data_IF_785564657531
#
_entry.id   IF_785564657531
#
_cell.length_a   1.000
_cell.length_b   1.000
_cell.length_c   1.000
_cell.angle_alpha   90.00
_cell.angle_beta   90.00
_cell.angle_gamma   90.00
#
_symmetry.space_group_name_H-M   'P 1'
#
loop_
_entity.id
_entity.type
_entity.pdbx_description
1 polymer ?
#
# COMPACT_ATOMS: atom_id res chain seq x y z
N UNK A 1 14.09 14.58 9.93
CA UNK A 1 14.37 13.81 9.86
C UNK A 1 15.20 13.24 9.17
N UNK A 2 15.39 12.96 9.04
CA UNK A 2 15.97 12.75 8.63
C UNK A 2 16.20 11.92 8.25
N UNK A 3 16.46 11.44 8.14
CA UNK A 3 16.65 11.21 8.28
C UNK A 3 16.79 10.00 8.01
N UNK A 4 16.81 10.30 7.87
CA UNK A 4 17.34 9.29 7.97
C UNK A 4 17.34 8.51 7.04
N UNK A 5 17.02 8.43 7.02
CA UNK A 5 16.67 7.93 5.93
C UNK A 5 17.84 7.24 5.26
N UNK A 6 17.79 7.03 5.28
CA UNK A 6 18.66 6.93 4.37
C UNK A 6 18.93 5.24 4.28
N UNK A 7 19.43 5.59 3.78
CA UNK A 7 20.53 4.50 3.38
C UNK A 7 20.58 3.07 4.67
N UNK A 8 19.81 3.79 5.92
CA UNK A 8 19.68 1.94 6.92
C UNK A 8 18.87 1.30 6.65
N UNK A 9 18.84 0.01 7.29
CA UNK A 9 17.92 -0.39 7.55
C UNK A 9 16.33 -0.23 7.67
N UNK A 10 15.31 -0.82 7.57
CA UNK A 10 14.09 -0.14 7.87
C UNK A 10 13.75 0.24 8.96
N UNK A 11 12.51 0.93 9.14
CA UNK A 11 12.69 1.71 10.48
C UNK A 11 11.01 1.16 10.97
N UNK A 12 10.20 0.48 9.73
CA UNK A 12 8.60 0.00 10.27
C UNK A 12 9.46 -1.54 10.76
N UNK A 13 8.55 -1.60 12.19
CA UNK A 13 8.08 -2.39 12.90
C UNK A 13 6.70 -3.32 12.22
N UNK A 14 7.27 -4.15 11.40
CA UNK A 14 6.17 -4.94 10.43
C UNK A 14 5.93 -6.37 11.37
N UNK A 15 4.25 -6.64 10.98
CA UNK A 15 3.78 -7.75 11.76
C UNK A 15 4.66 -9.12 10.83
N UNK A 16 4.72 -10.59 11.76
CA UNK A 16 5.52 -11.89 11.52
C UNK A 16 5.30 -11.84 10.54
N UNK A 17 6.21 -12.56 9.42
CA UNK A 17 5.53 -12.99 7.90
C UNK A 17 5.54 -11.83 6.57
N UNK A 18 5.91 -10.46 7.32
CA UNK A 18 5.87 -9.27 6.28
C UNK A 18 7.71 -8.86 5.99
N UNK A 19 7.70 -8.94 5.01
CA UNK A 19 9.39 -8.29 4.58
C UNK A 19 9.24 -7.11 3.74
N UNK A 20 10.24 -6.34 4.26
CA UNK A 20 10.11 -4.77 3.29
C UNK A 20 10.82 -5.37 2.07
N UNK A 21 10.56 -4.20 1.08
CA UNK A 21 11.54 -3.30 0.01
C UNK A 21 11.36 -2.08 -0.43
N UNK A 22 12.46 -1.39 -0.63
CA UNK A 22 12.07 -0.03 -1.17
C UNK A 22 12.01 0.00 -2.49
N UNK A 23 11.16 0.65 -3.30
CA UNK A 23 11.16 0.75 -4.42
C UNK A 23 12.05 1.64 -5.15
N UNK A 24 12.51 0.91 -6.79
CA UNK A 24 13.46 1.87 -7.08
C UNK A 24 13.30 3.35 -6.66
N UNK A 25 14.17 4.74 -7.03
CA UNK A 25 14.28 5.83 -7.31
C UNK A 25 13.44 6.15 -8.44
N UNK A 26 12.30 7.02 -7.99
CA UNK A 26 11.66 7.63 -9.21
C UNK A 26 10.46 6.81 -10.10
N UNK A 27 10.13 5.45 -9.16
CA UNK A 27 9.01 4.44 -9.44
C UNK A 27 8.21 4.62 -8.63
N UNK A 28 7.20 4.67 -8.19
CA UNK A 28 6.25 4.04 -7.08
C UNK A 28 5.76 2.70 -6.72
N UNK A 29 5.62 2.68 -5.50
CA UNK A 29 5.48 1.44 -4.99
C UNK A 29 4.32 0.23 -5.52
N UNK A 30 3.42 0.46 -6.25
CA UNK A 30 2.63 -0.18 -6.85
C UNK A 30 3.22 -0.72 -8.14
N UNK A 31 3.82 0.71 -8.99
CA UNK A 31 4.47 -0.66 -10.51
C UNK A 31 5.79 -1.39 -9.82
N UNK A 32 6.44 -0.85 -8.83
CA UNK A 32 7.54 -2.03 -8.48
C UNK A 32 6.91 -3.24 -7.88
N UNK A 33 5.53 -3.17 -6.88
CA UNK A 33 5.16 -4.66 -6.39
C UNK A 33 4.36 -5.08 -7.92
N UNK A 34 4.15 -4.73 -8.80
CA UNK A 34 3.77 -5.16 -9.89
C UNK A 34 4.47 -6.10 -10.36
N UNK A 35 5.96 -4.93 -11.03
CA UNK A 35 7.02 -5.73 -11.96
C UNK A 35 7.29 -6.80 -10.69
N UNK A 36 7.71 -6.78 -9.34
CA UNK A 36 7.86 -7.82 -8.51
C UNK A 36 7.00 -9.43 -8.51
N UNK A 37 5.96 -8.80 -8.26
CA UNK A 37 4.78 -10.05 -8.51
C UNK A 37 5.04 -10.85 -9.75
N UNK A 38 5.59 -9.74 -10.83
CA UNK A 38 4.92 -10.77 -12.39
C UNK A 38 6.20 -11.73 -13.00
N UNK A 39 7.67 -11.05 -12.07
CA UNK A 39 9.27 -11.68 -12.41
C UNK A 39 8.90 -12.63 -11.20
N UNK A 40 8.47 -13.03 -10.28
CA UNK A 40 8.42 -14.01 -9.20
C UNK A 40 9.28 -13.75 -7.84
N UNK A 41 9.80 -12.42 -7.91
CA UNK A 41 11.20 -12.06 -7.29
C UNK A 41 10.60 -11.66 -5.57
N UNK A 42 9.32 -11.30 -5.94
CA UNK A 42 8.72 -10.95 -4.12
C UNK A 42 7.67 -11.79 -3.86
N UNK A 43 7.80 -12.80 -2.74
CA UNK A 43 7.12 -13.39 -1.99
C UNK A 43 5.61 -12.75 -1.62
N UNK A 44 4.75 -13.49 -1.05
CA UNK A 44 3.55 -12.94 -0.39
C UNK A 44 3.85 -12.54 0.66
N UNK A 45 3.32 -11.20 0.92
CA UNK A 45 3.85 -10.29 2.55
C UNK A 45 4.88 -9.55 2.26
N UNK A 46 5.23 -9.29 1.07
CA UNK A 46 6.52 -8.08 0.69
C UNK A 46 5.62 -6.99 0.65
N UNK A 47 6.09 -5.95 1.68
CA UNK A 47 5.79 -4.50 1.69
C UNK A 47 6.97 -3.73 0.68
N UNK A 48 6.47 -2.68 -0.30
CA UNK A 48 7.10 -2.28 -1.06
C UNK A 48 6.86 -1.08 -0.47
N UNK A 49 7.70 0.24 -0.02
CA UNK A 49 7.82 1.03 0.28
C UNK A 49 8.49 2.20 -0.21
N UNK A 50 7.59 3.03 -1.08
CA UNK A 50 8.25 4.47 -1.70
C UNK A 50 8.65 5.48 -0.79
N UNK A 51 10.29 5.76 -1.35
CA UNK A 51 10.89 6.54 0.00
C UNK A 51 10.42 8.05 -0.33
N UNK A 52 9.15 8.33 -0.40
CA UNK A 52 9.16 9.81 -0.92
C UNK A 52 9.12 10.58 0.39
N UNK A 53 9.12 11.89 1.20
CA UNK A 53 8.81 12.68 2.06
C UNK A 53 7.65 13.18 1.49
N UNK A 54 6.98 13.77 0.80
CA UNK A 54 5.63 14.17 0.74
C UNK A 54 4.29 13.13 0.84
N UNK A 55 4.53 12.01 0.95
CA UNK A 55 3.50 11.20 0.95
C UNK A 55 3.73 9.66 1.12
N UNK A 56 2.63 9.23 1.82
CA UNK A 56 3.51 7.45 2.32
C UNK A 56 2.61 6.88 0.70
N UNK A 57 3.42 6.20 0.37
CA UNK A 57 3.30 5.53 -0.77
C UNK A 57 3.95 4.01 -0.68
N UNK A 58 3.15 2.99 -0.90
CA UNK A 58 3.21 1.42 -0.12
C UNK A 58 2.28 0.37 -1.07
N UNK A 59 2.70 -0.44 -1.38
CA UNK A 59 2.54 -1.53 -1.90
C UNK A 59 2.35 -3.16 -1.42
N UNK A 60 1.48 -4.00 -0.72
CA UNK A 60 1.62 -4.88 -0.39
C UNK A 60 1.63 -6.00 -1.57
N UNK A 61 2.59 -7.01 -2.04
CA UNK A 61 2.44 -8.25 -3.07
C UNK A 61 1.56 -9.39 -1.88
N UNK A 62 0.86 -10.02 -2.65
CA UNK A 62 -0.22 -10.99 -1.86
C UNK A 62 -0.31 -12.49 -2.92
N UNK A 63 -0.37 -13.24 -2.55
CA UNK A 63 -0.56 -14.65 -3.16
C UNK A 63 -1.80 -15.42 -2.89
N UNK A 64 -3.15 -14.65 -2.66
CA UNK A 64 -3.78 -15.36 -2.86
C UNK A 64 -4.07 -17.13 -2.99
N UNK A 65 -4.71 -18.24 -2.14
CA UNK A 65 -5.29 -18.79 -2.95
C UNK A 65 -6.40 -19.13 -3.12
N UNK A 66 -6.85 -18.31 -3.99
CA UNK A 66 -8.48 -18.61 -4.22
C UNK A 66 -8.37 -17.97 -6.18
N UNK A 67 -9.26 -18.00 -6.67
CA UNK A 67 -9.51 -17.43 -8.21
C UNK A 67 -9.69 -16.21 -7.65
N UNK A 68 -9.17 -15.41 -9.17
CA UNK A 68 -8.67 -13.78 -8.95
C UNK A 68 -10.25 -13.20 -9.40
N UNK A 69 -11.36 -13.48 -9.32
CA UNK A 69 -12.41 -12.74 -9.30
C UNK A 69 -12.58 -12.85 -7.72
N UNK A 70 -12.73 -14.09 -6.85
CA UNK A 70 -12.51 -14.23 -5.17
C UNK A 70 -11.46 -12.77 -4.53
N UNK A 71 -10.64 -13.16 -5.25
CA UNK A 71 -9.28 -12.38 -4.62
C UNK A 71 -9.23 -10.74 -4.78
N UNK A 72 -9.73 -10.45 -5.83
CA UNK A 72 -10.09 -8.99 -5.44
C UNK A 72 -10.76 -8.56 -4.42
N UNK A 73 -11.25 -9.51 -3.75
CA UNK A 73 -12.10 -8.56 -2.22
C UNK A 73 -10.72 -8.15 -1.96
N UNK A 74 -9.34 -7.91 -1.62
CA UNK A 74 -8.91 -7.78 -0.95
C UNK A 74 -8.54 -6.08 -1.18
N UNK A 75 -8.75 -5.58 -2.12
CA UNK A 75 -9.07 -4.62 -2.06
C UNK A 75 -9.68 -3.20 -1.09
N UNK A 76 -10.83 -4.12 -1.43
CA UNK A 76 -11.73 -3.57 -0.08
C UNK A 76 -11.08 -3.92 1.29
N UNK A 77 -10.54 -4.97 1.84
CA UNK A 77 -9.97 -4.92 2.87
C UNK A 77 -8.82 -4.06 3.28
N UNK A 78 -8.28 -3.51 1.81
CA UNK A 78 -7.15 -2.89 1.67
C UNK A 78 -7.49 -1.32 2.43
N UNK A 79 -8.46 -0.81 1.86
CA UNK A 79 -8.93 0.60 2.01
C UNK A 79 -10.39 0.54 3.11
N UNK A 80 -10.08 -1.24 3.86
CA UNK A 80 -11.09 -0.89 5.16
C UNK A 80 -9.34 -0.24 6.12
N UNK A 81 -8.40 -1.28 6.06
CA UNK A 81 -7.47 -1.01 7.15
C UNK A 81 -6.46 0.77 6.88
N UNK A 82 -6.98 1.38 5.62
CA UNK A 82 -6.60 2.24 5.33
C UNK A 82 -6.92 3.16 6.37
N UNK A 83 -8.21 3.59 5.52
CA UNK A 83 -9.50 4.19 6.60
C UNK A 83 -9.49 4.18 8.38
N UNK A 84 -9.21 2.91 8.60
CA UNK A 84 -8.66 2.57 10.21
C UNK A 84 -7.93 3.14 10.44
N UNK A 85 -6.62 2.98 9.93
CA UNK A 85 -5.38 3.53 9.96
C UNK A 85 -5.39 5.37 10.37
N UNK A 86 -6.23 5.90 9.46
CA UNK A 86 -6.00 7.44 9.07
C UNK A 86 -7.56 7.96 10.32
N UNK A 87 -8.21 6.84 10.72
CA UNK A 87 -8.69 7.27 11.94
C UNK A 87 -8.08 7.26 13.46
N UNK A 88 -7.47 6.45 13.05
CA UNK A 88 -6.32 6.27 15.02
C UNK A 88 -6.07 7.25 14.70
N UNK A 89 -5.45 7.90 14.14
CA UNK A 89 -4.06 8.68 13.54
C UNK A 89 -4.31 10.02 13.07
N UNK A 90 -5.63 10.47 13.31
CA UNK A 90 -6.64 11.98 12.82
C UNK A 90 -7.01 11.78 14.04
N UNK A 91 -7.83 13.72 13.99
CA UNK A 91 -8.76 14.03 14.65
C UNK A 91 -9.88 13.54 14.69
N UNK A 92 -10.47 12.67 15.62
CA UNK A 92 -12.04 12.12 16.41
C UNK A 92 -12.78 12.55 15.63
N UNK A 93 -13.25 13.46 15.23
CA UNK A 93 -14.54 14.42 15.00
C UNK A 93 -14.52 14.57 13.56
N UNK A 94 -13.04 14.44 12.37
CA UNK A 94 -13.20 14.88 11.02
C UNK A 94 -13.54 12.90 10.27
N UNK A 95 -14.79 13.30 9.53
CA UNK A 95 -14.66 12.05 8.94
C UNK A 95 -14.12 11.56 8.15
N UNK A 96 -14.02 9.86 7.91
CA UNK A 96 -13.19 9.46 6.58
C UNK A 96 -14.15 9.01 6.24
N UNK A 97 -14.44 9.19 4.83
CA UNK A 97 -15.19 8.57 4.14
C UNK A 97 -14.70 7.75 2.05
N UNK A 98 -15.66 7.13 2.42
CA UNK A 98 -14.98 6.63 0.65
C UNK A 98 -15.36 6.97 -0.40
N UNK A 99 -14.70 7.04 -1.67
CA UNK A 99 -15.66 7.31 -2.97
C UNK A 99 -15.21 6.38 -3.75
N UNK A 100 -15.82 5.21 -4.44
CA UNK A 100 -15.75 4.47 -4.96
C UNK A 100 -15.17 4.56 -6.53
N UNK A 101 -14.15 3.43 -6.25
CA UNK A 101 -13.95 2.23 -6.25
C UNK A 101 -12.49 2.34 -5.31
N UNK A 102 -11.72 3.08 -5.25
CA UNK A 102 -10.43 3.13 -4.00
C UNK A 102 -10.06 4.66 -3.55
N UNK A 103 -10.52 5.60 -3.63
CA UNK A 103 -10.79 7.05 -3.13
C UNK A 103 -10.95 7.31 -1.54
N UNK A 104 -10.12 7.82 -0.62
CA UNK A 104 -10.53 7.91 0.65
C UNK A 104 -10.77 9.19 0.34
N UNK A 105 -11.59 9.85 1.36
CA UNK A 105 -11.94 11.00 1.47
C UNK A 105 -11.56 12.14 3.33
N UNK A 106 -10.85 12.53 3.61
CA UNK A 106 -11.00 12.95 4.78
C UNK A 106 -11.38 14.35 4.75
N UNK A 107 -12.45 14.86 5.75
CA UNK A 107 -13.45 16.15 5.64
C UNK A 107 -13.70 16.71 4.48
N UNK A 108 -13.98 15.48 3.87
CA UNK A 108 -14.84 15.76 2.04
C UNK A 108 -13.60 16.01 1.36
N UNK A 109 -12.70 15.95 1.80
CA UNK A 109 -11.38 16.23 0.44
C UNK A 109 -10.71 15.19 0.61
N UNK A 110 -10.16 15.08 -1.15
CA UNK A 110 -9.28 13.61 -1.52
C UNK A 110 -8.15 13.52 -0.47
N UNK A 111 -7.79 12.59 0.21
CA UNK A 111 -6.64 12.33 1.06
C UNK A 111 -5.68 11.68 0.30
N UNK A 112 -6.07 10.74 -0.67
CA UNK A 112 -5.69 9.62 -1.16
C UNK A 112 -6.40 8.04 -1.69
N UNK A 113 -5.66 6.68 -1.64
CA UNK A 113 -6.37 5.92 -1.72
C UNK A 113 -5.60 4.26 -2.23
N UNK A 114 -6.53 3.58 -2.54
CA UNK A 114 -5.29 2.56 -3.08
C UNK A 114 -6.38 1.48 -4.54
N UNK A 115 -5.55 0.66 -5.25
CA UNK A 115 -5.73 -0.08 -6.45
C UNK A 115 -4.89 -1.09 -6.18
N UNK A 116 -5.89 -2.16 -6.79
CA UNK A 116 -5.50 -3.61 -7.06
C UNK A 116 -4.76 -3.86 -8.48
N UNK A 117 -3.62 -4.31 -8.14
CA UNK A 117 -3.08 -5.12 -9.47
C UNK A 117 -3.04 -6.32 -9.77
N UNK A 118 -2.67 -7.09 -10.70
CA UNK A 118 -2.15 -8.44 -10.93
C UNK A 118 -1.44 -8.67 -12.04
N UNK A 119 -0.56 -9.16 -12.76
CA UNK A 119 0.97 -9.60 -13.59
C UNK A 119 0.07 -9.20 -14.78
N UNK A 120 -1.25 -9.32 -15.36
CA UNK A 120 -1.77 -9.28 -16.70
C UNK A 120 -2.47 -7.74 -16.05
N UNK A 121 -2.64 -7.30 -15.51
CA UNK A 121 -3.38 -5.97 -15.11
C UNK A 121 -2.76 -4.95 -14.12
N UNK A 122 -1.40 -4.75 -14.27
CA UNK A 122 -0.91 -3.78 -13.40
C UNK A 122 -0.55 -2.46 -14.41
N UNK A 123 -1.21 -1.69 -14.06
CA UNK A 123 -1.25 -0.08 -14.70
C UNK A 123 -1.92 1.07 -14.34
#
# INVERSE_FOLDING_TARGET
>A
MTVLVDAGPSRLVLPPGFSERAAEPHSDAHAEACRLAASGEAEAATLVLSRRDDLVDLAVVLAPDEPLATARRAHFAGMVALANAVGVFGPPEIPVMFEWPGTLLFNGARLGGGRLGWPEACG
#
